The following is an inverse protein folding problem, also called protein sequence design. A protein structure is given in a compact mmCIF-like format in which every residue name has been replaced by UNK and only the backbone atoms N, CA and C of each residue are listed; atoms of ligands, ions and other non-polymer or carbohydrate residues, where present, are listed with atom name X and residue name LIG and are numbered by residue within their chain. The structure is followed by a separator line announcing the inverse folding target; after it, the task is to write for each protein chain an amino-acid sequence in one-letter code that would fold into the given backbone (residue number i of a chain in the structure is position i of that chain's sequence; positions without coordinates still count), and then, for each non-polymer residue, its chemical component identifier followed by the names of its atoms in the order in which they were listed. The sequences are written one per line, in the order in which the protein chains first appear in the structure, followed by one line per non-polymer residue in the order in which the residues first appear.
data_IF_392862593911
#
_entry.id   IF_392862593911
#
_cell.length_a   1.000
_cell.length_b   1.000
_cell.length_c   1.000
_cell.angle_alpha   90.00
_cell.angle_beta   90.00
_cell.angle_gamma   90.00
#
_symmetry.space_group_name_H-M   'P 1'
#
loop_
_entity.id
_entity.type
_entity.pdbx_description
1 polymer ?
#
# COMPACT_ATOMS: atom_id res chain seq x y z
N UNK A 1 -12.31 3.66 4.58
CA UNK A 1 -12.03 2.86 6.05
C UNK A 1 -13.16 1.90 6.75
N UNK A 2 -12.16 1.00 6.62
CA UNK A 2 -12.91 -0.21 7.32
C UNK A 2 -12.31 -0.86 8.82
N UNK A 3 -13.12 -0.88 10.05
CA UNK A 3 -12.44 -1.37 11.26
C UNK A 3 -13.22 -2.79 11.14
N UNK A 4 -12.27 -3.64 11.20
CA UNK A 4 -12.61 -5.20 11.32
C UNK A 4 -11.91 -6.38 12.91
N UNK A 5 -13.47 -6.22 13.45
CA UNK A 5 -13.11 -6.92 14.59
C UNK A 5 -12.46 -8.54 14.27
N UNK A 6 -12.00 -9.52 14.29
CA UNK A 6 -11.37 -10.74 13.72
C UNK A 6 -11.32 -11.73 14.94
N UNK A 7 -11.64 -12.82 14.43
CA UNK A 7 -11.69 -14.21 15.77
C UNK A 7 -13.15 -14.13 16.57
N UNK A 8 -14.18 -13.13 16.28
CA UNK A 8 -15.25 -12.59 17.05
C UNK A 8 -15.88 -14.21 17.92
N UNK A 9 -15.49 -16.03 17.07
CA UNK A 9 -15.97 -16.95 17.47
C UNK A 9 -15.06 -17.46 18.48
N UNK A 10 -13.99 -16.50 19.13
CA UNK A 10 -13.08 -17.18 20.25
C UNK A 10 -13.94 -16.34 21.87
N UNK A 11 -14.90 -15.28 21.63
CA UNK A 11 -15.19 -14.74 22.95
C UNK A 11 -17.01 -14.44 22.63
N UNK A 12 -17.81 -14.07 23.66
CA UNK A 12 -19.09 -13.85 24.07
C UNK A 12 -19.01 -12.55 23.28
N UNK A 13 -20.74 -12.24 22.77
CA UNK A 13 -21.56 -11.15 22.40
C UNK A 13 -20.83 -10.13 23.34
N UNK A 14 -20.94 -9.99 24.71
CA UNK A 14 -21.13 -8.96 25.67
C UNK A 14 -19.68 -8.33 25.14
N UNK A 15 -18.25 -9.39 25.69
CA UNK A 15 -17.12 -9.07 25.31
C UNK A 15 -16.76 -8.23 24.29
N UNK A 16 -17.50 -8.83 23.01
CA UNK A 16 -16.89 -8.30 21.65
C UNK A 16 -18.02 -6.62 21.65
N UNK A 17 -18.79 -6.39 22.50
CA UNK A 17 -19.23 -4.99 22.31
C UNK A 17 -18.35 -4.18 23.18
N UNK A 18 -18.09 -4.32 24.28
CA UNK A 18 -16.55 -4.10 25.28
C UNK A 18 -16.04 -3.84 24.52
N UNK A 19 -15.45 -4.90 23.56
CA UNK A 19 -14.12 -4.61 22.43
C UNK A 19 -14.09 -3.41 21.55
N UNK A 20 -16.07 -3.11 20.91
CA UNK A 20 -16.10 -2.51 19.64
C UNK A 20 -16.28 -1.41 20.53
N UNK A 21 -16.68 -0.65 22.01
CA UNK A 21 -16.49 0.37 22.64
C UNK A 21 -15.40 1.09 22.75
N UNK A 22 -14.09 0.28 23.12
CA UNK A 22 -13.14 0.73 23.31
C UNK A 22 -12.15 0.99 22.13
N UNK A 23 -12.43 0.51 21.08
CA UNK A 23 -11.94 0.99 19.87
C UNK A 23 -12.39 2.28 19.11
N UNK A 24 -13.71 2.32 19.39
CA UNK A 24 -14.84 3.66 19.08
C UNK A 24 -13.89 4.05 20.33
N UNK A 25 -13.65 4.34 21.02
CA UNK A 25 -13.01 5.30 22.08
C UNK A 25 -11.81 5.80 21.60
N UNK A 26 -10.48 4.91 21.39
CA UNK A 26 -9.53 5.39 20.98
C UNK A 26 -9.06 5.89 19.57
N UNK A 27 -10.42 5.60 19.00
CA UNK A 27 -10.30 5.89 17.75
C UNK A 27 -10.99 7.41 17.57
N UNK A 28 -11.46 7.71 18.51
CA UNK A 28 -12.06 9.90 18.36
C UNK A 28 -11.04 10.55 17.93
N UNK A 29 -11.49 11.14 17.34
CA UNK A 29 -10.47 12.52 16.40
C UNK A 29 -9.75 11.98 15.44
N UNK A 30 -9.42 10.51 15.13
CA UNK A 30 -8.91 10.20 14.18
C UNK A 30 -9.61 9.78 12.69
N UNK A 31 -9.36 9.30 11.66
CA UNK A 31 -9.70 9.46 10.51
C UNK A 31 -10.73 8.45 10.87
N UNK A 32 -10.67 7.56 11.36
CA UNK A 32 -11.46 6.07 11.61
C UNK A 32 -12.39 6.31 12.60
N UNK A 33 -12.80 7.57 12.80
CA UNK A 33 -14.12 8.09 14.35
C UNK A 33 -15.33 7.49 13.56
N UNK A 34 -15.66 7.58 12.04
CA UNK A 34 -16.79 7.57 11.40
C UNK A 34 -17.00 5.70 10.90
N UNK A 35 -15.75 5.44 11.02
CA UNK A 35 -15.61 4.17 9.87
C UNK A 35 -16.14 2.77 10.43
N UNK A 36 -17.02 2.27 9.32
CA UNK A 36 -18.07 1.09 10.18
C UNK A 36 -17.08 0.05 10.44
N UNK A 37 -17.85 -0.54 11.59
CA UNK A 37 -16.92 -1.74 12.23
C UNK A 37 -17.60 -3.27 11.61
N UNK A 38 -16.85 -3.86 11.34
CA UNK A 38 -17.42 -5.59 10.93
C UNK A 38 -16.76 -6.50 12.09
N UNK A 39 -17.66 -7.30 12.40
CA UNK A 39 -17.58 -7.99 13.76
C UNK A 39 -16.87 -9.48 12.91
N UNK A 40 -15.87 -10.73 12.30
CA UNK A 40 -15.91 -11.01 11.63
C UNK A 40 -14.86 -12.47 12.55
N UNK A 41 -15.19 -13.90 11.74
CA UNK A 41 -14.39 -14.76 11.85
C UNK A 41 -13.99 -15.04 10.61
N UNK A 42 -12.55 -15.29 10.36
CA UNK A 42 -12.08 -16.20 9.06
C UNK A 42 -12.04 -17.47 9.58
N UNK A 43 -11.98 -18.05 10.56
CA UNK A 43 -12.10 -19.20 10.82
C UNK A 43 -14.04 -19.90 10.52
N UNK A 44 -14.88 -19.75 10.71
CA UNK A 44 -16.03 -20.05 10.62
C UNK A 44 -16.98 -19.43 9.40
N UNK A 45 -16.30 -18.16 9.16
CA UNK A 45 -17.08 -17.62 7.81
C UNK A 45 -17.94 -16.62 8.31
N UNK A 46 -18.02 -16.57 9.95
CA UNK A 46 -19.35 -15.38 10.49
C UNK A 46 -18.86 -13.95 9.90
N UNK A 47 -19.82 -12.92 9.65
CA UNK A 47 -19.32 -11.61 9.32
C UNK A 47 -18.92 -11.42 8.22
N UNK A 48 -18.80 -12.59 7.09
CA UNK A 48 -17.55 -12.09 5.89
C UNK A 48 -18.66 -11.69 5.00
N UNK A 49 -19.47 -12.21 4.96
CA UNK A 49 -21.14 -11.66 3.61
C UNK A 49 -21.10 -9.95 3.93
N UNK A 50 -21.23 -9.88 5.23
CA UNK A 50 -21.51 -8.23 5.93
C UNK A 50 -20.16 -7.39 5.35
N UNK A 51 -18.79 -7.87 5.97
CA UNK A 51 -17.57 -7.31 5.48
C UNK A 51 -17.57 -7.14 3.99
N UNK A 52 -17.96 -8.06 3.19
CA UNK A 52 -18.08 -7.82 1.49
C UNK A 52 -18.51 -6.59 1.10
N UNK A 53 -20.11 -6.71 1.57
CA UNK A 53 -21.17 -5.81 1.26
C UNK A 53 -20.66 -4.58 1.98
N UNK A 54 -19.97 -4.17 2.77
CA UNK A 54 -19.20 -2.80 3.11
C UNK A 54 -18.59 -2.33 2.58
N UNK A 55 -17.64 -3.44 1.90
CA UNK A 55 -15.88 -3.54 0.70
C UNK A 55 -17.02 -2.72 -0.31
N UNK A 56 -17.87 -3.11 -1.12
CA UNK A 56 -18.30 -3.30 -2.43
C UNK A 56 -18.89 -1.78 -2.29
N UNK A 57 -20.10 -1.10 -1.08
CA UNK A 57 -20.51 -0.24 -0.87
C UNK A 57 -19.21 0.78 -0.82
N UNK A 58 -18.22 0.69 -0.13
CA UNK A 58 -17.06 1.81 -0.22
C UNK A 58 -16.28 2.27 -1.36
N UNK A 59 -16.58 0.97 -1.96
CA UNK A 59 -15.33 0.32 -3.84
C UNK A 59 -16.19 1.19 -4.69
N UNK A 60 -17.77 1.39 -4.29
CA UNK A 60 -18.64 1.36 -5.56
C UNK A 60 -18.93 3.45 -5.40
N UNK A 61 -18.70 3.57 -4.32
CA UNK A 61 -19.23 5.25 -4.32
C UNK A 61 -17.96 6.14 -3.47
N UNK A 62 -17.06 5.87 -3.06
CA UNK A 62 -16.24 6.17 -2.01
C UNK A 62 -15.07 6.52 -2.60
N UNK A 63 -14.68 5.35 -3.82
CA UNK A 63 -13.14 5.36 -4.55
C UNK A 63 -12.50 6.22 -5.64
N UNK A 64 -11.75 7.61 -5.23
CA UNK A 64 -11.04 8.23 -6.41
C UNK A 64 -10.51 7.18 -7.04
N UNK A 65 -10.66 7.10 -8.42
CA UNK A 65 -9.65 6.55 -9.48
C UNK A 65 -8.78 7.58 -9.29
N UNK A 66 -7.07 6.79 -9.21
CA UNK A 66 -5.85 7.00 -9.14
C UNK A 66 -5.65 7.33 -10.23
N UNK A 67 -4.88 8.89 -10.84
CA UNK A 67 -4.43 9.45 -12.10
C UNK A 67 -3.27 8.07 -12.68
N UNK A 68 -3.74 8.05 -13.29
CA UNK A 68 -2.92 7.04 -14.72
C UNK A 68 -2.25 7.84 -15.50
N UNK A 69 -2.86 9.38 -16.04
CA UNK A 69 -1.73 9.93 -16.84
C UNK A 69 -0.73 11.09 -16.12
N UNK A 70 -0.56 10.89 -15.06
CA UNK A 70 0.60 11.23 -14.24
C UNK A 70 2.02 10.79 -14.28
N UNK A 71 2.99 11.64 -13.79
CA UNK A 71 4.16 10.93 -13.63
C UNK A 71 4.10 9.69 -12.85
N UNK A 72 4.77 8.55 -13.28
CA UNK A 72 4.84 7.34 -12.87
C UNK A 72 5.38 7.90 -11.28
N UNK A 73 5.13 6.93 -10.43
CA UNK A 73 5.85 6.69 -9.05
C UNK A 73 5.62 5.56 -8.24
N UNK A 74 7.00 4.61 -8.06
CA UNK A 74 6.79 3.42 -7.75
C UNK A 74 7.18 3.47 -6.08
N UNK A 75 6.95 3.43 -4.95
CA UNK A 75 7.68 3.15 -3.88
C UNK A 75 8.26 1.44 -3.59
N UNK A 76 9.30 1.41 -3.52
CA UNK A 76 9.59 -0.41 -3.44
C UNK A 76 9.28 -0.22 -1.65
N UNK A 77 9.21 -1.61 -1.69
CA UNK A 77 8.42 -2.06 -0.99
C UNK A 77 9.75 -3.23 -0.01
N UNK A 78 9.84 -4.34 -1.25
CA UNK A 78 10.89 -5.22 -1.12
C UNK A 78 11.81 -5.63 -2.45
N UNK A 79 12.92 -5.91 -1.89
CA UNK A 79 13.85 -6.62 -3.07
C UNK A 79 14.12 -7.85 -3.38
N UNK A 80 13.90 -8.93 -4.35
CA UNK A 80 14.98 -10.31 -4.25
C UNK A 80 15.34 -10.43 -5.36
N UNK A 81 16.11 -11.72 -5.46
CA UNK A 81 16.75 -11.81 -6.59
C UNK A 81 15.93 -13.51 -6.79
N UNK A 82 15.71 -13.92 -7.82
CA UNK A 82 15.39 -14.90 -9.01
C UNK A 82 16.58 -14.99 -9.57
N UNK A 83 16.53 -16.83 -9.19
CA UNK A 83 17.72 -17.49 -10.25
C UNK A 83 17.59 -17.45 -11.80
N UNK A 84 18.05 -16.84 -12.48
CA UNK A 84 17.58 -16.89 -14.27
C UNK A 84 17.05 -15.81 -14.50
N UNK A 85 16.54 -14.53 -13.24
CA UNK A 85 15.53 -13.64 -13.75
C UNK A 85 16.32 -12.57 -13.85
N UNK A 86 17.16 -12.33 -12.59
CA UNK A 86 18.03 -11.23 -12.07
C UNK A 86 16.81 -10.40 -10.39
N UNK A 87 17.29 -9.43 -10.73
CA UNK A 87 16.19 -8.40 -9.66
C UNK A 87 15.03 -8.25 -9.56
N UNK A 88 14.41 -8.23 -8.42
CA UNK A 88 12.66 -8.32 -9.05
C UNK A 88 12.90 -7.53 -7.86
N UNK A 89 11.85 -6.47 -7.80
CA UNK A 89 10.99 -5.65 -6.67
C UNK A 89 9.56 -5.65 -6.79
N UNK A 90 8.97 -5.40 -5.38
CA UNK A 90 7.56 -4.97 -5.29
C UNK A 90 7.28 -3.86 -4.97
N UNK A 91 6.24 -3.29 -4.82
CA UNK A 91 5.43 -1.98 -4.70
C UNK A 91 3.53 -1.84 -5.21
N UNK A 92 3.65 -0.98 -4.37
CA UNK A 92 2.65 -0.40 -5.12
C UNK A 92 2.18 0.94 -6.26
N UNK A 93 2.11 1.27 -7.08
CA UNK A 93 2.45 2.17 -8.08
C UNK A 93 1.18 3.46 -7.31
N UNK A 94 1.50 4.12 -7.18
CA UNK A 94 0.97 5.29 -6.72
C UNK A 94 0.58 6.25 -7.48
N UNK A 95 0.86 6.62 -8.84
CA UNK A 95 0.60 7.23 -9.59
C UNK A 95 0.89 7.15 -10.98
N UNK A 96 0.76 7.26 -11.46
CA UNK A 96 0.68 7.01 -13.52
C UNK A 96 0.64 5.67 -13.76
N UNK A 97 1.63 5.62 -15.14
CA UNK A 97 1.67 4.32 -15.28
C UNK A 97 3.14 3.79 -16.01
N UNK A 98 3.49 2.37 -15.69
CA UNK A 98 4.61 1.84 -15.90
C UNK A 98 4.85 0.83 -17.33
N UNK A 99 5.16 0.78 -18.03
CA UNK A 99 5.11 -0.11 -19.47
C UNK A 99 6.56 -0.89 -19.56
N UNK A 100 6.47 -2.51 -20.20
CA UNK A 100 7.39 -3.13 -20.55
C UNK A 100 8.14 -2.23 -21.37
N UNK A 101 9.50 -2.35 -20.78
CA UNK A 101 10.51 -1.64 -21.69
C UNK A 101 10.91 -0.33 -21.35
N UNK A 102 9.73 0.49 -20.67
CA UNK A 102 10.24 1.56 -20.11
C UNK A 102 11.93 1.80 -18.92
N UNK A 103 12.57 2.68 -19.13
CA UNK A 103 13.61 3.01 -18.77
C UNK A 103 13.54 4.09 -17.24
N UNK A 104 13.05 3.56 -16.03
CA UNK A 104 13.16 4.50 -14.78
C UNK A 104 14.34 4.95 -14.30
N UNK A 105 14.35 5.60 -13.29
CA UNK A 105 15.52 6.34 -12.67
C UNK A 105 14.81 5.40 -11.21
N UNK A 106 16.30 4.94 -10.15
CA UNK A 106 15.82 4.66 -8.86
C UNK A 106 16.65 5.49 -7.93
N UNK A 107 15.32 6.01 -7.48
CA UNK A 107 15.61 7.52 -6.09
C UNK A 107 15.92 6.72 -4.82
N UNK A 108 16.65 7.19 -4.09
CA UNK A 108 18.02 8.30 -4.41
C UNK A 108 19.39 7.92 -5.27
N UNK A 109 19.12 6.47 -5.70
CA UNK A 109 20.65 5.96 -6.13
C UNK A 109 20.90 6.86 -7.20
N UNK A 110 19.79 7.46 -7.95
CA UNK A 110 20.42 7.77 -9.17
C UNK A 110 20.46 6.98 -10.41
N UNK A 111 20.03 5.71 -10.04
CA UNK A 111 20.77 4.44 -11.70
C UNK A 111 19.23 4.36 -12.55
N UNK A 112 19.48 4.36 -13.13
CA UNK A 112 18.87 4.13 -14.73
C UNK A 112 18.62 2.50 -14.62
N UNK A 113 17.26 2.37 -14.82
CA UNK A 113 16.80 0.82 -14.80
C UNK A 113 16.02 0.84 -15.87
N UNK A 114 16.25 -0.60 -16.75
CA UNK A 114 15.34 -0.97 -17.56
C UNK A 114 14.16 -1.75 -17.09
N UNK A 115 13.16 -1.52 -17.00
CA UNK A 115 11.44 -2.78 -16.91
C UNK A 115 12.01 -4.17 -18.20
N UNK A 116 12.35 -5.03 -17.82
CA UNK A 116 12.19 -6.49 -18.35
C UNK A 116 10.79 -7.06 -18.14
N UNK A 117 10.18 -6.98 -17.18
CA UNK A 117 8.91 -7.37 -16.98
C UNK A 117 7.63 -6.67 -15.93
N UNK A 118 6.60 -7.10 -16.01
CA UNK A 118 5.68 -6.59 -14.99
C UNK A 118 4.94 -7.71 -14.66
N UNK A 119 4.28 -7.65 -13.15
CA UNK A 119 3.62 -8.78 -12.95
C UNK A 119 2.51 -8.02 -12.21
N UNK A 120 1.05 -8.58 -12.24
CA UNK A 120 0.17 -7.40 -11.57
C UNK A 120 -0.86 -8.99 -10.90
N UNK A 121 -0.85 -9.02 -9.54
CA UNK A 121 -2.11 -10.52 -9.46
C UNK A 121 -1.12 -11.71 -9.83
N UNK A 122 0.25 -11.68 -10.00
CA UNK A 122 0.85 -13.10 -10.47
C UNK A 122 0.44 -13.57 -12.03
N UNK A 123 -0.10 -12.33 -12.88
CA UNK A 123 -0.01 -12.27 -14.31
C UNK A 123 1.21 -11.26 -14.73
N UNK A 124 1.30 -11.94 -15.73
CA UNK A 124 2.13 -11.15 -17.04
C UNK A 124 1.44 -9.81 -17.46
N UNK A 125 1.99 -8.91 -17.29
CA UNK A 125 1.37 -7.95 -18.08
C UNK A 125 2.38 -6.88 -19.11
N UNK A 126 1.73 -6.11 -19.76
CA UNK A 126 2.23 -5.53 -20.95
C UNK A 126 2.51 -3.73 -19.98
N UNK A 127 1.76 -3.25 -18.92
CA UNK A 127 1.69 -2.13 -18.69
C UNK A 127 0.92 -2.76 -17.04
N UNK A 128 1.36 -1.50 -16.02
CA UNK A 128 0.42 -1.64 -14.46
C UNK A 128 0.05 -0.05 -14.65
N UNK A 129 -0.33 0.25 -13.93
CA UNK A 129 -1.38 0.96 -13.41
C UNK A 129 -1.46 1.66 -12.11
N UNK A 130 -1.63 3.21 -11.88
CA UNK A 130 -1.85 3.80 -10.26
C UNK A 130 -2.78 2.93 -9.65
N UNK A 131 -2.35 1.97 -7.95
CA UNK A 131 -3.54 1.45 -7.19
C UNK A 131 -3.12 0.03 -7.60
N UNK A 132 -2.57 -0.66 -8.29
CA UNK A 132 -1.88 -1.37 -8.35
C UNK A 132 -1.11 -2.04 -7.64
N UNK A 133 -1.11 -3.52 -7.19
CA UNK A 133 0.61 -3.62 -6.59
C UNK A 133 1.08 -4.65 -7.45
N UNK A 134 2.47 -4.51 -7.89
CA UNK A 134 2.91 -4.92 -9.11
C UNK A 134 4.32 -5.44 -8.43
N UNK A 135 4.90 -6.67 -9.04
CA UNK A 135 6.17 -6.72 -9.11
C UNK A 135 7.03 -6.51 -10.55
N UNK A 136 7.83 -6.16 -10.52
CA UNK A 136 8.97 -6.01 -11.67
C UNK A 136 10.23 -6.19 -11.79
N UNK A 137 10.33 -6.70 -13.00
CA UNK A 137 12.38 -7.20 -12.77
C UNK A 137 12.76 -5.82 -13.65
N UNK A 138 13.80 -5.89 -12.98
CA UNK A 138 14.98 -4.56 -13.50
C UNK A 138 15.85 -5.28 -14.11
N UNK A 139 16.44 -4.36 -14.86
CA UNK A 139 17.84 -4.59 -15.28
C UNK A 139 19.16 -3.47 -15.07
N UNK A 140 20.31 -3.99 -15.07
CA UNK A 140 21.38 -2.95 -14.49
C UNK A 140 21.33 -2.83 -13.00
N UNK A 141 20.46 -3.19 -12.45
CA UNK A 141 20.32 -3.13 -10.52
C UNK A 141 20.55 -4.44 -9.59
N UNK A 142 21.36 -4.24 -8.80
CA UNK A 142 21.27 -5.73 -8.13
C UNK A 142 20.88 -5.29 -6.87
N UNK A 143 20.19 -6.32 -5.95
CA UNK A 143 19.25 -6.45 -4.78
C UNK A 143 20.00 -5.85 -4.01
N UNK A 144 21.64 -5.39 -3.85
CA UNK A 144 22.10 -5.18 -2.59
C UNK A 144 22.15 -3.25 -2.92
N UNK A 145 21.49 -2.55 -4.02
CA UNK A 145 21.82 -1.62 -4.08
C UNK A 145 20.55 -0.77 -3.63
N UNK A 146 19.51 -1.62 -3.73
CA UNK A 146 17.91 -1.46 -3.29
C UNK A 146 18.13 -1.44 -2.01
N UNK A 147 17.33 -0.18 -1.16
CA UNK A 147 16.44 -0.34 0.11
C UNK A 147 15.18 0.21 -0.10
N UNK A 148 14.42 -0.16 1.21
CA UNK A 148 13.13 -0.25 1.29
C UNK A 148 13.06 1.25 1.09
N UNK A 149 12.33 1.89 0.45
CA UNK A 149 11.88 3.42 0.12
C UNK A 149 12.60 3.97 -0.89
N UNK A 150 13.34 3.32 -1.69
CA UNK A 150 13.58 3.42 -2.41
C UNK A 150 12.65 3.55 -4.18
N UNK A 151 12.64 4.53 -4.67
CA UNK A 151 11.60 4.94 -5.82
C UNK A 151 11.96 5.02 -7.01
N UNK A 152 11.10 4.41 -8.02
CA UNK A 152 11.15 4.38 -9.08
C UNK A 152 10.12 5.54 -10.08
N UNK A 153 10.91 6.23 -10.55
CA UNK A 153 10.33 6.98 -11.29
C UNK A 153 10.96 7.46 -13.06
N UNK A 154 10.45 8.33 -13.59
CA UNK A 154 11.30 8.80 -14.39
C UNK A 154 12.70 9.17 -14.53
N UNK A 155 13.40 9.86 -14.98
CA UNK A 155 14.69 10.37 -15.24
C UNK A 155 14.37 11.34 -15.23
N UNK A 156 15.23 12.16 -13.93
CA UNK A 156 15.47 13.74 -13.38
C UNK A 156 13.69 14.04 -12.96
N UNK A 157 13.12 13.46 -12.51
CA UNK A 157 11.46 13.29 -11.76
C UNK A 157 11.32 14.06 -10.93
N UNK A 158 12.50 13.17 -10.25
CA UNK A 158 12.54 13.42 -8.75
C UNK A 158 13.87 14.35 -8.49
N UNK A 159 13.77 14.94 -6.83
CA UNK A 159 15.54 15.21 -6.44
C UNK A 159 15.43 15.32 -4.94
N UNK A 160 16.61 14.92 -4.49
CA UNK A 160 17.00 14.69 -2.82
C UNK A 160 16.61 15.92 -2.43
N UNK A 161 16.50 15.74 -0.95
CA UNK A 161 16.18 16.93 -0.30
C UNK A 161 16.52 16.81 1.07
N UNK A 162 17.55 17.52 1.80
CA UNK A 162 17.65 17.61 3.26
C UNK A 162 16.82 18.86 3.75
N UNK A 163 16.18 18.78 3.32
CA UNK A 163 14.81 19.99 3.88
C UNK A 163 13.76 19.93 3.42
N UNK A 164 13.18 19.70 4.94
CA UNK A 164 11.15 19.62 4.65
C UNK A 164 10.71 20.59 5.53
N UNK A 165 9.47 21.24 4.67
CA UNK A 165 8.48 21.67 5.73
C UNK A 165 7.64 20.71 6.07
N UNK A 166 7.25 20.41 7.43
CA UNK A 166 6.50 18.97 7.77
C UNK A 166 5.43 19.97 9.26
N UNK A 167 3.93 19.50 8.47
CA UNK A 167 2.81 19.92 9.45
C UNK A 167 2.56 18.69 9.89
N UNK A 168 2.74 18.81 11.58
CA UNK A 168 2.61 17.11 12.40
C UNK A 168 1.51 17.11 13.16
N UNK A 169 0.35 16.25 13.22
CA UNK A 169 -1.22 16.15 14.46
C UNK A 169 -0.68 15.34 14.44
N UNK A 170 -0.22 15.54 16.27
CA UNK A 170 0.09 14.59 17.08
C UNK A 170 -1.14 14.46 18.27
N UNK A 171 -1.53 12.89 17.84
CA UNK A 171 -2.75 12.70 18.32
C UNK A 171 -2.39 12.35 20.26
N UNK A 172 -3.50 13.03 20.88
CA UNK A 172 -3.38 13.33 22.57
C UNK A 172 -2.80 11.90 23.21
N UNK A 173 -3.10 10.30 22.94
CA UNK A 173 -2.67 9.28 22.95
C UNK A 173 -1.01 8.90 23.06
N UNK A 174 -0.48 10.08 22.06
CA UNK A 174 0.93 10.03 22.36
C UNK A 174 2.02 10.80 22.56
N UNK A 175 0.85 12.22 23.88
CA UNK A 175 1.98 12.84 24.06
C UNK A 175 2.76 12.41 25.56
N UNK A 176 2.65 11.20 25.81
CA UNK A 176 3.41 10.46 26.74
C UNK A 176 4.83 9.94 26.51
N UNK A 177 5.23 10.81 25.13
CA UNK A 177 6.61 9.32 24.78
C UNK A 177 7.88 10.98 24.10
N UNK A 178 7.21 11.88 24.40
CA UNK A 178 7.88 12.83 23.79
C UNK A 178 8.81 13.79 25.17
#
# INVERSE_FOLDING_TARGET
SIIVLNKCDLVDEEWLELVEEEVREELKGTFLEKAPVCKVSAATGQGLEELIQVIEHMTSDEVVAKDVNTIPRLPIDRAFTLSGFGTIITGTLVSGTIRKEDTLEMYPIGKECKIRSIQVHGQDKKECYAGQRVAINLSNVKKKEIQRGCVLAPPASMKNTDLLDVKMNILDSSMRVL
#
